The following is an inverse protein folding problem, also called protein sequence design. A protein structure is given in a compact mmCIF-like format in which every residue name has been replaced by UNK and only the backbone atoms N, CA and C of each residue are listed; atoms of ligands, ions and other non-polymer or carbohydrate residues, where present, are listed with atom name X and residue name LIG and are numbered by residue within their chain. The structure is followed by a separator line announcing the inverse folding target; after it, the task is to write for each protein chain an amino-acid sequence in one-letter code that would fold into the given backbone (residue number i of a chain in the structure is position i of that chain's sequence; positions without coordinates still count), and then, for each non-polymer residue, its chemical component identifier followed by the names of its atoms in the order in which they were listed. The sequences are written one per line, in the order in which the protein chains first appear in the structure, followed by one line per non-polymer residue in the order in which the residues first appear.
data_IF_908807988716
#
_entry.id   IF_908807988716
#
_cell.length_a   1.000
_cell.length_b   1.000
_cell.length_c   1.000
_cell.angle_alpha   90.00
_cell.angle_beta   90.00
_cell.angle_gamma   90.00
#
_symmetry.space_group_name_H-M   'P 1'
#
loop_
_entity.id
_entity.type
_entity.pdbx_description
1 polymer ?
#
# COMPACT_ATOMS: atom_id res chain seq x y z
N UNK A 1 -31.74 8.73 0.75
CA UNK A 1 -30.58 8.97 1.33
C UNK A 1 -29.14 8.38 0.37
N UNK A 2 -28.48 9.60 -0.10
CA UNK A 2 -27.55 9.69 -1.17
C UNK A 2 -26.10 8.68 -0.98
N UNK A 3 -25.98 7.63 -0.99
CA UNK A 3 -24.74 6.93 -1.05
C UNK A 3 -23.95 7.28 -1.71
N UNK A 4 -23.47 8.76 -1.50
CA UNK A 4 -21.80 9.32 -2.25
C UNK A 4 -20.88 8.29 -1.98
N UNK A 5 -20.48 8.02 -3.44
CA UNK A 5 -19.33 7.23 -3.70
C UNK A 5 -18.32 7.92 -3.39
N UNK A 6 -17.85 7.15 -2.85
CA UNK A 6 -16.11 7.64 -1.80
C UNK A 6 -15.44 7.42 -3.01
N UNK A 7 -14.33 8.49 -3.51
CA UNK A 7 -13.41 8.00 -4.68
C UNK A 7 -12.35 7.70 -3.74
N UNK A 8 -11.88 7.26 -4.52
CA UNK A 8 -10.32 6.11 -4.44
C UNK A 8 -9.27 7.01 -3.45
N UNK A 9 -9.47 7.98 -4.42
CA UNK A 9 -8.12 8.99 -3.48
C UNK A 9 -8.92 9.47 -2.12
N UNK A 10 -10.01 9.68 -2.21
CA UNK A 10 -10.70 10.09 -0.45
C UNK A 10 -10.36 9.00 0.21
N UNK A 11 -10.34 7.74 0.08
CA UNK A 11 -10.47 6.17 0.49
C UNK A 11 -8.60 6.39 1.09
N UNK A 12 -7.96 6.70 -0.20
CA UNK A 12 -6.04 6.72 0.17
C UNK A 12 -6.05 7.50 1.49
N UNK A 13 -6.77 9.12 1.15
CA UNK A 13 -6.36 10.28 1.74
C UNK A 13 -6.56 9.66 3.76
N UNK A 14 -8.13 9.37 3.78
CA UNK A 14 -8.31 8.53 5.00
C UNK A 14 -7.70 7.98 5.68
N UNK A 15 -7.53 6.25 4.53
CA UNK A 15 -6.41 5.57 5.62
C UNK A 15 -5.16 6.11 5.76
N UNK A 16 -4.07 7.05 5.15
CA UNK A 16 -3.19 7.57 5.62
C UNK A 16 -3.15 8.42 6.83
N UNK A 17 -4.06 9.33 6.53
CA UNK A 17 -4.32 10.23 7.69
C UNK A 17 -4.91 9.55 9.08
N UNK A 18 -4.68 8.50 9.09
CA UNK A 18 -5.24 7.14 10.38
C UNK A 18 -4.15 6.74 10.51
N UNK A 19 -3.20 6.77 9.69
CA UNK A 19 -1.81 6.15 9.90
C UNK A 19 -0.14 6.75 9.22
N UNK A 20 -0.69 8.11 9.98
CA UNK A 20 0.55 9.23 9.34
C UNK A 20 1.76 8.84 10.25
N UNK A 21 2.07 8.18 11.41
CA UNK A 21 3.34 7.66 12.13
C UNK A 21 3.85 6.78 11.12
N UNK A 22 3.01 6.02 10.30
CA UNK A 22 4.09 5.03 9.36
C UNK A 22 4.98 5.32 8.18
N UNK A 23 4.90 6.58 8.16
CA UNK A 23 5.69 7.51 7.18
C UNK A 23 6.52 8.33 7.90
N UNK A 24 7.55 8.88 7.13
CA UNK A 24 8.41 9.55 7.10
C UNK A 24 8.71 10.18 6.36
N UNK A 25 9.28 11.18 6.43
CA UNK A 25 10.16 12.04 5.05
C UNK A 25 11.06 11.79 4.94
N UNK A 26 11.57 11.21 3.33
CA UNK A 26 12.66 10.87 2.56
C UNK A 26 13.77 11.76 2.58
N UNK A 27 13.52 13.06 2.70
CA UNK A 27 14.58 14.50 2.73
C UNK A 27 15.35 14.46 4.24
N UNK A 28 14.00 14.89 5.08
CA UNK A 28 14.64 15.08 6.10
C UNK A 28 14.32 14.12 7.54
N UNK A 29 13.82 12.69 7.31
CA UNK A 29 13.45 12.26 8.37
C UNK A 29 12.12 12.28 9.60
N UNK A 30 11.56 13.46 9.08
CA UNK A 30 10.74 13.96 10.12
C UNK A 30 9.53 13.78 10.16
N UNK A 31 8.36 13.54 10.90
CA UNK A 31 6.78 13.13 10.97
C UNK A 31 6.25 13.76 9.87
N UNK A 32 5.45 12.97 9.44
CA UNK A 32 4.62 13.85 8.15
C UNK A 32 3.02 13.48 8.64
N UNK A 33 2.33 14.38 8.40
CA UNK A 33 1.06 14.77 8.32
C UNK A 33 0.38 14.77 7.03
N UNK A 34 -1.23 14.13 7.07
CA UNK A 34 -2.08 14.54 5.81
C UNK A 34 -2.81 15.67 5.46
N UNK A 35 -2.63 16.86 5.10
CA UNK A 35 -3.42 18.09 4.47
C UNK A 35 -4.83 17.69 3.84
N UNK A 36 -5.30 18.79 3.90
CA UNK A 36 -6.44 18.89 3.25
C UNK A 36 -6.74 18.90 1.65
N UNK A 37 -5.34 19.36 1.29
CA UNK A 37 -5.37 19.31 0.03
C UNK A 37 -4.36 18.55 -0.66
N UNK A 38 -5.03 17.12 0.11
CA UNK A 38 -4.31 16.09 -0.46
C UNK A 38 -2.80 15.46 -0.59
N UNK A 39 -1.97 16.06 -0.05
CA UNK A 39 -0.76 15.96 0.15
C UNK A 39 0.01 15.37 1.53
N UNK A 40 0.92 14.56 1.55
CA UNK A 40 1.38 14.53 3.08
C UNK A 40 2.84 15.26 3.23
N UNK A 41 3.08 16.18 4.53
CA UNK A 41 4.07 16.85 4.72
C UNK A 41 4.60 16.91 5.84
N UNK A 42 5.66 17.21 5.76
CA UNK A 42 6.80 17.41 6.96
C UNK A 42 6.74 19.07 7.93
N UNK A 43 7.42 18.71 8.46
CA UNK A 43 7.38 20.62 9.76
C UNK A 43 8.56 21.07 8.82
N UNK A 44 9.52 20.71 7.82
CA UNK A 44 10.25 21.28 6.76
C UNK A 44 9.69 21.54 5.37
N UNK A 45 8.43 21.38 5.50
CA UNK A 45 7.88 21.91 4.27
C UNK A 45 7.51 20.91 3.00
N UNK A 46 8.57 19.60 3.11
CA UNK A 46 8.70 18.90 2.46
C UNK A 46 7.43 18.34 1.65
N UNK A 47 6.74 18.53 0.40
CA UNK A 47 5.26 17.79 0.50
C UNK A 47 5.20 16.97 -0.99
N UNK A 48 4.58 16.19 -0.60
CA UNK A 48 4.44 14.50 -1.38
C UNK A 48 2.96 14.60 -1.82
N UNK A 49 2.18 14.67 -3.16
CA UNK A 49 1.29 14.75 -3.20
C UNK A 49 0.43 13.21 -3.46
N UNK A 50 -0.62 13.24 -2.98
CA UNK A 50 -1.56 11.54 -3.33
C UNK A 50 -2.24 12.16 -4.37
N UNK A 51 -1.72 11.03 -5.45
CA UNK A 51 -2.06 10.36 -7.21
C UNK A 51 -3.56 10.35 -6.70
N UNK A 52 -4.15 11.01 -8.19
CA UNK A 52 -5.52 10.13 -8.16
C UNK A 52 -5.82 8.82 -8.31
N UNK A 53 -4.79 7.88 -8.49
CA UNK A 53 -4.79 6.67 -8.58
C UNK A 53 -4.65 6.26 -6.92
N UNK A 54 -4.42 7.02 -5.94
CA UNK A 54 -4.22 6.93 -4.42
C UNK A 54 -2.88 5.96 -3.89
N UNK A 55 -1.86 6.47 -4.60
CA UNK A 55 -0.52 6.85 -4.15
C UNK A 55 0.48 7.52 -3.93
N UNK A 56 1.25 7.91 -3.55
CA UNK A 56 2.55 8.38 -2.90
C UNK A 56 3.64 8.05 -3.51
N UNK A 57 4.04 8.84 -4.64
CA UNK A 57 5.14 9.39 -4.76
C UNK A 57 6.42 9.52 -3.97
N UNK A 58 7.06 9.19 -3.42
CA UNK A 58 7.96 9.49 -2.60
C UNK A 58 9.79 9.33 -2.79
N UNK A 59 9.88 9.17 -4.19
CA UNK A 59 10.89 8.54 -4.90
C UNK A 59 11.87 10.29 -4.78
N UNK A 60 12.83 11.11 -4.51
CA UNK A 60 13.40 12.11 -4.47
C UNK A 60 14.39 12.07 -6.04
N UNK A 61 14.69 11.20 -6.68
CA UNK A 61 15.16 11.29 -7.76
C UNK A 61 14.36 10.55 -9.22
N UNK A 62 14.09 11.31 -9.93
CA UNK A 62 13.35 10.48 -10.94
C UNK A 62 14.53 9.01 -11.85
N UNK A 63 13.68 7.99 -11.21
CA UNK A 63 14.24 6.99 -12.38
C UNK A 63 13.79 6.03 -13.10
N UNK A 64 14.48 5.97 -14.37
CA UNK A 64 13.93 4.98 -15.70
C UNK A 64 13.66 4.25 -15.55
N UNK A 65 11.98 4.07 -16.45
CA UNK A 65 11.39 2.56 -15.94
C UNK A 65 12.48 1.50 -16.61
N UNK A 66 13.03 0.48 -15.61
CA UNK A 66 14.09 -0.64 -15.74
C UNK A 66 13.38 -1.83 -16.72
N UNK A 67 11.55 -1.85 -16.61
CA UNK A 67 10.88 -2.48 -17.02
C UNK A 67 9.76 -2.61 -17.69
N UNK A 68 9.97 -3.31 -18.89
CA UNK A 68 8.62 -3.01 -20.05
C UNK A 68 7.63 -3.35 -19.95
N UNK A 69 6.04 -2.38 -20.49
CA UNK A 69 4.63 -3.21 -20.76
C UNK A 69 4.60 -4.82 -20.45
N UNK A 70 5.30 -4.80 -21.49
CA UNK A 70 4.96 -6.76 -21.80
C UNK A 70 5.46 -7.59 -20.50
N UNK A 71 6.99 -7.17 -19.88
CA UNK A 71 7.05 -7.69 -18.35
C UNK A 71 5.82 -7.89 -17.69
N UNK A 72 5.15 -6.56 -17.18
CA UNK A 72 4.27 -6.62 -16.39
C UNK A 72 2.52 -7.09 -17.13
N UNK A 73 2.31 -7.31 -18.08
CA UNK A 73 1.54 -8.20 -18.72
C UNK A 73 1.39 -9.58 -18.37
N UNK A 74 2.71 -9.77 -18.68
CA UNK A 74 3.06 -11.68 -19.04
C UNK A 74 3.24 -11.73 -16.97
N UNK A 75 4.22 -11.05 -16.29
CA UNK A 75 3.92 -11.06 -15.02
C UNK A 75 2.42 -11.25 -14.54
N UNK A 76 1.28 -10.64 -14.74
CA UNK A 76 -0.38 -10.64 -14.46
C UNK A 76 -0.58 -11.91 -14.55
N UNK A 77 -0.41 -12.02 -16.13
CA UNK A 77 -1.30 -13.20 -16.84
C UNK A 77 -0.97 -14.55 -16.06
N UNK A 78 0.76 -14.62 -15.42
CA UNK A 78 0.65 -15.57 -14.49
C UNK A 78 0.26 -15.87 -13.36
N UNK A 79 0.23 -14.76 -12.77
CA UNK A 79 -0.37 -14.44 -11.56
C UNK A 79 -1.92 -14.88 -11.26
N UNK A 80 -2.60 -14.30 -12.44
CA UNK A 80 -3.85 -14.52 -12.76
C UNK A 80 -4.17 -16.14 -12.72
N UNK A 81 -3.48 -17.17 -13.42
CA UNK A 81 -3.47 -18.27 -13.68
C UNK A 81 -3.36 -19.04 -12.57
N UNK A 82 -3.20 -18.36 -11.03
CA UNK A 82 -3.50 -19.18 -9.63
C UNK A 82 -2.16 -19.35 -9.58
N UNK A 83 -1.21 -19.28 -10.13
CA UNK A 83 0.53 -20.53 -10.00
C UNK A 83 0.98 -19.51 -8.43
N UNK A 84 0.88 -18.18 -8.22
CA UNK A 84 1.15 -18.24 -6.30
C UNK A 84 0.40 -18.33 -5.66
N UNK A 85 -0.97 -19.14 -6.20
CA UNK A 85 -1.85 -19.41 -4.64
C UNK A 85 -1.10 -20.07 -4.04
N UNK A 86 -0.38 -21.35 -3.78
CA UNK A 86 0.37 -21.66 -2.78
C UNK A 86 1.30 -21.33 -1.97
N UNK A 87 1.65 -20.11 -2.05
CA UNK A 87 2.73 -19.10 -1.69
C UNK A 87 1.62 -18.42 -0.89
N UNK A 88 0.70 -17.97 -1.64
CA UNK A 88 -0.60 -16.86 -1.22
C UNK A 88 -1.22 -17.91 0.44
N UNK A 89 -1.66 -19.03 0.10
CA UNK A 89 -2.16 -19.57 1.34
C UNK A 89 -0.79 -19.95 2.69
N UNK A 90 0.46 -20.25 2.15
CA UNK A 90 1.40 -20.21 3.07
C UNK A 90 1.40 -18.92 4.07
N UNK A 91 1.34 -18.42 3.05
CA UNK A 91 2.02 -16.51 3.62
C UNK A 91 0.57 -16.36 4.71
N UNK A 92 -0.93 -16.65 4.10
CA UNK A 92 -1.93 -16.37 4.83
C UNK A 92 -1.76 -17.15 6.29
N UNK A 93 -1.61 -18.85 6.36
CA UNK A 93 -1.18 -19.04 7.24
C UNK A 93 -0.02 -18.41 8.58
N UNK A 94 0.71 -18.27 7.65
CA UNK A 94 1.79 -17.61 8.58
C UNK A 94 1.38 -15.90 9.13
N UNK A 95 0.75 -15.32 8.23
CA UNK A 95 0.28 -14.19 9.02
C UNK A 95 -0.86 -14.53 9.99
N UNK A 96 -1.49 -15.30 9.57
CA UNK A 96 -2.64 -16.14 10.72
C UNK A 96 -2.50 -16.21 12.07
N UNK A 97 -1.31 -17.09 11.82
CA UNK A 97 -0.71 -17.72 13.69
C UNK A 97 -0.05 -16.19 14.01
N UNK A 98 0.47 -15.13 13.37
CA UNK A 98 1.21 -14.09 14.23
C UNK A 98 0.20 -12.89 14.53
N UNK A 99 -1.27 -12.92 14.14
CA UNK A 99 -2.25 -12.01 14.42
C UNK A 99 -2.82 -12.25 15.48
N UNK A 100 -2.97 -13.89 15.82
CA UNK A 100 -3.79 -14.66 17.16
C UNK A 100 -2.49 -13.91 18.69
N UNK A 101 -1.70 -13.70 18.00
CA UNK A 101 -0.58 -13.05 19.09
C UNK A 101 -0.29 -11.85 19.38
N UNK A 102 -0.96 -11.17 18.28
CA UNK A 102 -1.43 -9.38 18.66
C UNK A 102 -1.87 -9.23 19.30
N UNK A 103 -1.59 -8.55 20.91
CA UNK A 103 -3.07 -7.86 21.68
C UNK A 103 -3.61 -6.52 21.19
N UNK A 104 -2.90 -5.68 20.08
CA UNK A 104 -3.07 -4.82 19.63
C UNK A 104 -3.84 -5.12 18.11
N UNK A 105 -5.45 -4.45 18.47
CA UNK A 105 -6.38 -4.05 17.73
C UNK A 105 -6.08 -3.80 16.40
N UNK A 106 -5.09 -2.57 15.75
CA UNK A 106 -4.80 -1.99 15.15
C UNK A 106 -3.41 -2.12 14.80
N UNK A 107 -3.38 -3.24 13.50
CA UNK A 107 -1.86 -3.27 12.92
C UNK A 107 -1.71 -2.90 11.49
N UNK A 108 -0.69 -3.17 10.99
CA UNK A 108 -0.57 -2.72 9.21
C UNK A 108 0.57 -3.72 8.92
N UNK A 109 -0.21 -4.52 7.52
CA UNK A 109 1.01 -5.42 6.98
C UNK A 109 1.41 -4.40 5.84
N UNK A 110 2.52 -4.49 5.83
CA UNK A 110 3.89 -3.71 4.35
C UNK A 110 4.09 -5.07 3.40
N UNK A 111 4.10 -4.82 2.31
CA UNK A 111 4.32 -5.90 0.98
C UNK A 111 5.62 -4.46 0.49
N UNK A 112 6.75 -5.00 0.83
CA UNK A 112 7.82 -4.56 -0.17
C UNK A 112 7.95 -4.95 -0.85
N UNK A 113 8.22 -3.88 -2.23
CA UNK A 113 8.35 -4.71 -3.27
C UNK A 113 7.52 -5.03 -3.93
N UNK A 114 6.31 -4.81 -3.71
CA UNK A 114 5.14 -5.18 -3.75
C UNK A 114 4.37 -5.13 -5.51
N UNK A 115 5.68 -4.93 -6.31
CA UNK A 115 5.15 -4.57 -7.99
C UNK A 115 3.41 -3.52 -7.99
N UNK A 116 2.76 -4.80 -8.83
CA UNK A 116 1.78 -3.83 -8.83
C UNK A 116 0.58 -4.18 -7.80
N UNK A 117 0.79 -5.40 -7.09
CA UNK A 117 0.24 -5.34 -5.53
C UNK A 117 -0.86 -6.22 -5.22
N UNK A 118 -0.11 -7.49 -6.42
CA UNK A 118 -1.00 -8.56 -6.25
C UNK A 118 -1.10 -9.54 -5.43
N UNK A 119 -0.03 -9.22 -4.88
CA UNK A 119 -0.16 -10.58 -3.52
C UNK A 119 -0.82 -10.26 -2.85
N UNK A 120 -0.33 -8.83 -2.15
CA UNK A 120 -1.00 -8.19 -1.04
C UNK A 120 -2.74 -8.03 -1.12
N UNK A 121 -3.46 -7.64 -2.41
CA UNK A 121 -4.20 -7.45 -2.65
C UNK A 121 -4.87 -8.96 -2.53
N UNK A 122 -4.43 -9.97 -2.70
CA UNK A 122 -4.85 -11.52 -2.56
C UNK A 122 -4.72 -11.97 -1.36
N UNK A 123 -3.80 -11.69 -0.75
CA UNK A 123 -3.74 -11.39 0.32
C UNK A 123 -5.09 -11.24 1.31
N UNK A 124 -4.96 -9.71 1.10
CA UNK A 124 -6.38 -8.75 1.73
C UNK A 124 -7.55 -9.37 1.28
N UNK A 125 -7.84 -9.91 0.14
CA UNK A 125 -8.65 -10.71 -0.60
C UNK A 125 -9.61 -11.68 0.56
N UNK A 126 -8.02 -12.95 1.25
CA UNK A 126 -8.43 -13.83 1.72
C UNK A 126 -8.66 -13.75 3.13
N UNK A 127 -8.00 -12.63 3.96
CA UNK A 127 -8.22 -12.16 5.28
C UNK A 127 -9.43 -11.93 5.42
N UNK A 128 -9.82 -12.75 6.30
CA UNK A 128 -11.22 -12.52 7.50
C UNK A 128 -10.99 -11.15 8.63
N UNK A 129 -12.32 -10.59 8.80
CA UNK A 129 -12.65 -10.00 9.51
C UNK A 129 -11.54 -9.94 11.07
N UNK A 130 -11.09 -10.98 11.89
CA UNK A 130 -10.13 -10.92 12.96
C UNK A 130 -9.01 -10.04 12.41
N UNK A 131 -8.59 -10.42 11.46
CA UNK A 131 -7.14 -9.50 10.38
C UNK A 131 -7.77 -7.72 10.44
N UNK A 132 -7.54 -7.28 11.87
CA UNK A 132 -8.34 -5.67 11.73
C UNK A 132 -6.80 -5.02 11.44
N UNK A 133 -6.28 -5.40 10.23
CA UNK A 133 -5.17 -4.72 9.88
C UNK A 133 -4.88 -3.95 8.07
N UNK A 134 -4.54 -2.77 8.36
CA UNK A 134 -4.30 -1.99 7.41
C UNK A 134 -3.02 -2.29 6.40
N UNK A 135 -3.34 -2.32 4.88
CA UNK A 135 -2.36 -2.70 3.90
C UNK A 135 -1.89 -2.32 3.56
N UNK A 136 -0.01 -2.25 3.11
CA UNK A 136 0.21 -1.46 2.51
C UNK A 136 1.28 -1.74 1.53
N UNK A 137 1.45 -1.16 0.68
CA UNK A 137 2.66 -1.54 -0.62
C UNK A 137 3.09 -0.62 -0.72
N UNK A 138 4.79 -0.80 -1.03
CA UNK A 138 5.65 -0.19 -1.61
C UNK A 138 6.78 -0.50 -2.45
N UNK A 139 6.88 0.44 -3.26
CA UNK A 139 7.53 -0.13 -4.57
C UNK A 139 8.16 1.11 -5.16
N UNK A 140 9.60 0.48 -5.69
CA UNK A 140 10.58 1.66 -6.65
C UNK A 140 10.16 1.74 -7.46
N UNK A 141 9.28 1.17 -8.74
CA UNK A 141 8.96 1.09 -10.40
C UNK A 141 7.74 1.70 -9.99
N UNK A 142 8.09 3.14 -11.03
CA UNK A 142 6.63 3.58 -11.42
C UNK A 142 6.54 2.97 -12.67
N UNK A 143 5.83 2.13 -12.92
CA UNK A 143 5.00 2.15 -14.03
C UNK A 143 3.55 0.98 -13.68
#
# INVERSE_FOLDING_TARGET
MNNKIIKKKDRAKELISKKESLFKCPLCSGAMSMNDTYSLTCQSKHTFDLSKKGYLNLLTTATSPVYSKELFEARHKVCKAGFYDPLIDALEEIISRYQKRIIKKDTSILDAGCGEGTHIYDIYKRSNESWKSTFFGVDISKD
#
